data_IF_045736041049
#
_entry.id   IF_045736041049
#
_cell.length_a   1.000
_cell.length_b   1.000
_cell.length_c   1.000
_cell.angle_alpha   90.00
_cell.angle_beta   90.00
_cell.angle_gamma   90.00
#
_symmetry.space_group_name_H-M   'P 1'
#
loop_
_entity.id
_entity.type
_entity.pdbx_description
1 polymer ?
#
# COMPACT_ATOMS: atom_id res chain seq x y z
N UNK A 1 -23.55 -0.48 -13.44
CA UNK A 1 -23.27 0.01 -14.66
C UNK A 1 -22.96 1.79 -14.85
N UNK A 2 -23.78 2.35 -14.09
CA UNK A 2 -23.67 3.66 -13.99
C UNK A 2 -21.99 3.92 -13.00
N UNK A 3 -21.76 3.16 -12.09
CA UNK A 3 -20.63 3.31 -11.51
C UNK A 3 -19.56 2.89 -11.78
N UNK A 4 -19.06 2.14 -12.68
CA UNK A 4 -17.77 1.95 -13.47
C UNK A 4 -17.56 2.95 -14.51
N UNK A 5 -18.67 2.93 -14.91
CA UNK A 5 -18.57 4.57 -16.41
C UNK A 5 -17.78 5.20 -15.94
N UNK A 6 -18.08 6.18 -14.36
CA UNK A 6 -18.19 7.07 -13.65
C UNK A 6 -16.58 7.10 -12.72
N UNK A 7 -16.22 5.41 -12.41
CA UNK A 7 -15.20 5.07 -11.90
C UNK A 7 -13.52 5.31 -13.33
N UNK A 8 -14.23 4.59 -14.37
CA UNK A 8 -13.28 4.86 -15.40
C UNK A 8 -12.99 6.59 -15.51
N UNK A 9 -14.24 7.31 -15.49
CA UNK A 9 -13.82 8.75 -15.81
C UNK A 9 -12.89 9.44 -15.39
N UNK A 10 -12.70 9.18 -13.80
CA UNK A 10 -11.77 9.37 -12.86
C UNK A 10 -10.68 8.99 -13.02
N UNK A 11 -10.23 7.74 -13.46
CA UNK A 11 -8.94 7.24 -13.86
C UNK A 11 -8.58 7.90 -15.40
N UNK A 12 -9.28 8.27 -15.98
CA UNK A 12 -8.87 8.70 -17.94
C UNK A 12 -8.60 10.21 -16.94
N UNK A 13 -9.39 11.17 -16.19
CA UNK A 13 -8.86 12.30 -15.66
C UNK A 13 -7.12 12.08 -15.36
N UNK A 14 -6.75 11.14 -14.90
CA UNK A 14 -5.26 10.93 -14.14
C UNK A 14 -4.37 10.53 -15.62
N UNK A 15 -4.90 10.59 -16.42
CA UNK A 15 -3.89 10.09 -17.53
C UNK A 15 -2.92 11.56 -17.60
N UNK A 16 -1.72 11.55 -17.55
CA UNK A 16 -0.35 12.12 -17.71
C UNK A 16 0.89 11.54 -17.73
N UNK A 17 1.66 11.82 -18.53
CA UNK A 17 3.23 11.20 -18.69
C UNK A 17 3.99 11.09 -17.41
N UNK A 18 4.35 9.61 -18.14
CA UNK A 18 5.04 8.59 -16.50
C UNK A 18 6.34 8.81 -17.10
N UNK A 19 7.50 8.72 -16.17
CA UNK A 19 8.66 8.19 -16.65
C UNK A 19 9.17 6.66 -15.76
N UNK A 20 9.85 6.26 -17.12
CA UNK A 20 9.93 4.55 -16.58
C UNK A 20 11.42 4.36 -17.10
N UNK A 21 12.22 3.48 -16.56
CA UNK A 21 13.46 3.82 -17.10
C UNK A 21 14.11 2.20 -17.32
N UNK A 22 14.26 1.71 -18.62
CA UNK A 22 14.28 0.41 -19.06
C UNK A 22 16.11 0.45 -19.27
N UNK A 23 16.13 -0.81 -19.21
CA UNK A 23 17.62 -1.52 -19.49
C UNK A 23 17.51 -2.71 -20.44
N UNK A 24 17.78 -1.96 -21.58
CA UNK A 24 17.59 -2.49 -23.02
C UNK A 24 18.76 -3.09 -23.90
N UNK A 25 19.19 -3.94 -24.49
CA UNK A 25 20.35 -3.85 -25.50
C UNK A 25 20.24 -2.85 -26.87
N UNK A 26 20.96 -2.42 -27.98
CA UNK A 26 20.87 -1.84 -28.76
C UNK A 26 19.86 -2.88 -29.69
N UNK A 27 19.70 -3.86 -29.74
CA UNK A 27 18.92 -5.07 -30.78
C UNK A 27 17.77 -4.75 -30.22
N UNK A 28 17.45 -4.92 -29.20
CA UNK A 28 15.86 -5.07 -28.39
C UNK A 28 15.05 -3.21 -28.96
N UNK A 29 16.19 -2.16 -28.42
CA UNK A 29 15.67 -1.06 -28.79
C UNK A 29 15.30 -1.20 -30.66
N UNK A 30 15.75 -1.66 -31.63
CA UNK A 30 15.67 -2.13 -32.64
C UNK A 30 14.89 -2.50 -33.14
N UNK A 31 14.49 -3.81 -32.32
CA UNK A 31 13.21 -4.61 -32.47
C UNK A 31 11.77 -4.12 -32.05
N UNK A 32 11.79 -2.99 -30.97
CA UNK A 32 10.92 -2.48 -30.67
C UNK A 32 10.72 -1.70 -31.54
N UNK A 33 11.43 -0.60 -31.57
CA UNK A 33 11.30 0.18 -32.50
C UNK A 33 10.38 -0.23 -33.96
N UNK A 34 11.27 -1.33 -34.65
CA UNK A 34 10.55 -1.56 -35.46
C UNK A 34 8.99 -2.14 -35.40
N UNK A 35 8.59 -3.08 -34.23
CA UNK A 35 6.98 -3.03 -34.16
C UNK A 35 6.30 -2.01 -34.29
N UNK A 36 6.68 -0.63 -33.36
CA UNK A 36 6.23 0.34 -33.26
C UNK A 36 6.15 0.99 -34.75
N UNK A 37 7.25 1.07 -35.81
CA UNK A 37 7.17 1.58 -37.17
C UNK A 37 6.13 0.95 -37.88
N UNK A 38 5.96 -0.48 -38.04
CA UNK A 38 4.92 -1.25 -38.40
C UNK A 38 3.67 -0.90 -38.42
N UNK A 39 3.24 -0.09 -37.42
CA UNK A 39 1.77 0.21 -37.25
C UNK A 39 1.77 1.42 -36.89
N UNK A 40 2.78 2.32 -37.53
CA UNK A 40 2.47 3.75 -37.56
C UNK A 40 2.12 4.49 -36.09
N UNK A 41 3.25 3.93 -34.99
CA UNK A 41 2.97 4.40 -33.73
C UNK A 41 4.43 4.71 -33.16
N UNK A 42 4.63 5.62 -31.66
CA UNK A 42 5.83 5.81 -31.08
C UNK A 42 6.00 3.84 -30.38
N UNK A 43 7.77 3.88 -29.67
CA UNK A 43 7.85 3.09 -28.71
C UNK A 43 6.73 3.02 -27.58
N UNK A 44 6.46 4.79 -27.14
CA UNK A 44 5.68 4.82 -26.00
C UNK A 44 4.24 4.40 -26.02
N UNK A 45 3.49 4.50 -26.86
CA UNK A 45 2.12 3.91 -27.45
C UNK A 45 2.39 2.67 -27.14
N UNK A 46 2.88 2.00 -27.87
CA UNK A 46 3.49 0.35 -27.47
C UNK A 46 3.43 -0.24 -26.52
N UNK A 47 4.48 0.61 -25.51
CA UNK A 47 3.95 0.20 -24.18
C UNK A 47 3.25 0.54 -23.49
N UNK A 48 2.47 1.71 -23.43
CA UNK A 48 1.33 1.90 -22.92
C UNK A 48 0.05 1.31 -23.01
N UNK A 49 -0.24 0.83 -24.38
CA UNK A 49 -1.44 -0.43 -24.43
C UNK A 49 -0.80 -1.54 -23.66
N UNK A 50 0.31 -2.35 -24.17
CA UNK A 50 1.23 -3.12 -23.79
C UNK A 50 0.67 -2.96 -21.96
N UNK A 51 1.12 -2.19 -21.19
CA UNK A 51 0.57 -2.08 -20.15
C UNK A 51 -0.84 -1.96 -19.79
N UNK A 52 -1.46 -1.43 -20.50
CA UNK A 52 -3.26 -1.62 -20.57
C UNK A 52 -3.81 -2.96 -20.28
N UNK A 53 -3.13 -3.80 -21.17
CA UNK A 53 -3.73 -5.21 -21.41
C UNK A 53 -2.73 -5.58 -19.59
N UNK A 54 -2.18 -5.49 -19.52
CA UNK A 54 -1.02 -5.84 -18.36
C UNK A 54 -2.50 -5.80 -16.92
N UNK A 55 -2.14 -4.91 -17.12
CA UNK A 55 -3.03 -4.09 -15.86
C UNK A 55 -4.68 -3.91 -15.80
N UNK A 56 -5.23 -4.38 -17.13
CA UNK A 56 -6.70 -4.13 -17.48
C UNK A 56 -7.08 -3.05 -17.10
N UNK A 57 -5.73 -2.04 -17.68
CA UNK A 57 -6.19 -0.42 -17.74
C UNK A 57 -6.73 0.26 -18.83
N UNK A 58 -6.49 1.63 -18.72
CA UNK A 58 -7.25 2.50 -19.59
C UNK A 58 -7.07 2.40 -21.64
N UNK A 59 -5.90 1.80 -21.85
CA UNK A 59 -5.17 1.23 -23.13
C UNK A 59 -5.56 0.00 -23.64
N UNK A 60 -6.51 -1.19 -22.99
CA UNK A 60 -6.80 -2.35 -23.73
C UNK A 60 -7.13 -2.47 -25.16
N UNK A 61 -6.65 -3.80 -25.26
CA UNK A 61 -6.72 -3.82 -26.76
C UNK A 61 -8.06 -5.10 -27.21
N UNK A 62 -8.28 -5.62 -25.97
CA UNK A 62 -9.11 -6.63 -25.59
C UNK A 62 -9.22 -7.47 -24.84
N UNK A 63 -9.48 -8.34 -23.82
CA UNK A 63 -10.18 -9.24 -23.41
C UNK A 63 -8.86 -10.61 -23.03
N UNK A 64 -8.47 -10.87 -24.79
CA UNK A 64 -7.95 -12.11 -25.22
C UNK A 64 -6.33 -11.33 -24.63
N UNK A 65 -5.82 -10.26 -24.91
CA UNK A 65 -4.41 -9.38 -25.17
C UNK A 65 -4.63 -9.45 -23.32
N UNK A 66 -5.09 -9.42 -22.43
CA UNK A 66 -5.24 -8.92 -21.40
C UNK A 66 -5.06 -10.53 -21.09
N UNK A 67 -5.91 -11.73 -21.21
CA UNK A 67 -5.46 -12.58 -20.64
C UNK A 67 -4.23 -13.14 -21.02
N UNK A 68 -3.97 -12.77 -22.09
CA UNK A 68 -2.47 -13.31 -22.28
C UNK A 68 -1.76 -12.55 -21.66
N UNK A 69 -1.36 -11.02 -21.57
CA UNK A 69 -0.28 -10.80 -20.48
C UNK A 69 -0.51 -11.30 -19.19
N UNK A 70 -1.57 -11.26 -18.81
CA UNK A 70 -1.71 -11.91 -17.34
C UNK A 70 -1.36 -13.14 -17.34
N UNK A 71 -1.23 -14.10 -18.37
CA UNK A 71 -0.95 -15.03 -17.88
C UNK A 71 0.21 -15.26 -18.31
N UNK A 72 1.45 -14.25 -19.37
CA UNK A 72 3.00 -13.94 -18.86
C UNK A 72 3.17 -13.88 -17.76
N UNK A 73 2.94 -12.51 -17.22
CA UNK A 73 2.97 -12.64 -16.05
C UNK A 73 3.08 -13.70 -14.74
N UNK A 74 2.40 -14.49 -14.48
CA UNK A 74 1.81 -15.58 -13.70
C UNK A 74 3.10 -16.71 -13.88
N UNK A 75 3.55 -16.67 -15.43
CA UNK A 75 4.79 -17.64 -15.60
C UNK A 75 5.96 -17.42 -15.82
N UNK A 76 5.59 -16.33 -16.09
CA UNK A 76 7.57 -15.34 -15.86
C UNK A 76 7.95 -15.91 -14.59
N UNK A 77 9.33 -15.46 -14.53
CA UNK A 77 10.38 -15.82 -13.44
C UNK A 77 9.52 -14.60 -12.19
N UNK A 78 8.81 -13.97 -12.34
CA UNK A 78 8.41 -12.74 -11.65
C UNK A 78 7.33 -13.14 -10.76
N UNK A 79 6.61 -13.73 -11.38
CA UNK A 79 4.75 -14.22 -10.80
C UNK A 79 5.40 -15.59 -10.13
N UNK A 80 5.77 -16.35 -10.87
CA UNK A 80 5.97 -17.97 -10.51
C UNK A 80 6.97 -17.74 -9.65
N UNK A 81 7.71 -17.22 -9.04
CA UNK A 81 8.50 -17.28 -8.00
C UNK A 81 8.81 -16.16 -6.73
N UNK A 82 7.40 -15.40 -6.94
CA UNK A 82 7.40 -14.44 -6.14
C UNK A 82 7.17 -14.60 -4.46
N UNK A 83 7.98 -14.25 -4.06
CA UNK A 83 8.12 -14.42 -2.22
C UNK A 83 6.71 -14.30 -1.53
N UNK A 84 6.43 -14.99 -0.45
CA UNK A 84 5.00 -14.47 0.32
C UNK A 84 5.01 -13.44 1.21
N UNK A 85 5.30 -12.16 0.94
CA UNK A 85 5.77 -10.83 1.71
C UNK A 85 4.47 -10.91 2.13
N UNK A 86 3.88 -10.09 3.15
CA UNK A 86 2.89 -9.80 3.38
C UNK A 86 2.24 -8.64 2.92
N UNK A 87 3.08 -7.75 2.11
CA UNK A 87 2.43 -6.59 0.62
C UNK A 87 1.59 -7.54 -0.08
N UNK A 88 2.03 -8.82 -0.29
CA UNK A 88 1.55 -9.40 -1.27
C UNK A 88 0.49 -10.07 -1.12
N UNK A 89 0.16 -10.68 0.32
CA UNK A 89 -1.28 -11.07 1.00
C UNK A 89 -1.62 -10.15 1.18
N UNK A 90 -2.01 -8.66 1.56
CA UNK A 90 -2.67 -7.48 1.18
C UNK A 90 -2.84 -7.70 -0.11
N UNK A 91 -2.71 -7.36 -1.20
CA UNK A 91 -2.56 -7.29 -2.79
C UNK A 91 -3.62 -8.42 -2.79
N UNK A 92 -3.42 -9.47 -3.13
CA UNK A 92 -4.01 -10.74 -3.11
C UNK A 92 -5.60 -10.84 -2.76
N UNK A 93 -5.27 -10.30 -1.43
CA UNK A 93 -6.91 -10.32 -1.03
C UNK A 93 -7.20 -9.43 -0.98
N UNK A 94 -7.03 -8.28 -2.14
CA UNK A 94 -7.21 -6.54 -2.33
C UNK A 94 -7.92 -5.65 -1.13
N UNK A 95 -6.83 -6.03 -0.33
CA UNK A 95 -7.02 -4.67 0.73
C UNK A 95 -6.27 -3.53 0.21
N UNK A 96 -6.76 -2.70 1.18
CA UNK A 96 -5.55 -0.96 0.63
C UNK A 96 -4.32 -1.09 1.56
N UNK A 97 -3.60 -0.53 0.87
CA UNK A 97 -1.91 -0.92 1.56
C UNK A 97 -1.80 0.25 2.39
N UNK A 98 -2.91 1.50 1.61
CA UNK A 98 -2.67 2.88 2.30
C UNK A 98 -3.48 2.96 3.44
N UNK A 99 -4.48 2.32 3.35
CA UNK A 99 -5.30 2.24 4.97
C UNK A 99 -4.00 1.40 6.06
N UNK A 100 -3.18 0.54 5.46
CA UNK A 100 -2.53 -0.39 6.77
C UNK A 100 -1.24 0.96 7.23
N UNK A 101 -0.81 1.46 6.52
CA UNK A 101 0.01 2.81 6.94
C UNK A 101 -0.74 3.70 7.45
N UNK A 102 -2.14 4.14 6.94
CA UNK A 102 -2.42 4.93 7.51
C UNK A 102 -2.93 4.76 9.16
N UNK A 103 -3.07 2.97 9.54
CA UNK A 103 -3.56 2.95 10.81
C UNK A 103 -2.28 2.72 11.49
N UNK A 104 -1.02 2.56 10.87
CA UNK A 104 0.10 2.68 11.61
C UNK A 104 0.42 3.73 11.71
N UNK A 105 0.88 4.91 10.99
CA UNK A 105 0.56 6.03 11.66
C UNK A 105 -0.46 6.88 12.72
N UNK A 106 -1.14 6.21 13.00
CA UNK A 106 -2.73 6.64 13.65
C UNK A 106 -1.77 6.07 14.91
N UNK A 107 -1.12 4.94 15.52
CA UNK A 107 -1.05 4.22 16.29
C UNK A 107 0.11 5.19 17.00
N UNK A 108 0.88 5.42 16.10
CA UNK A 108 2.27 6.74 16.21
C UNK A 108 1.43 7.98 17.14
N UNK A 109 0.60 8.79 16.37
CA UNK A 109 0.08 10.05 16.90
C UNK A 109 -0.95 9.90 18.22
N UNK A 110 -1.56 8.57 17.87
CA UNK A 110 -2.24 8.44 19.06
C UNK A 110 -1.80 8.07 20.14
N UNK A 111 -0.50 7.48 20.36
CA UNK A 111 0.28 6.71 21.31
C UNK A 111 0.71 8.52 22.08
N UNK A 112 1.31 9.52 20.86
CA UNK A 112 1.69 10.83 21.46
C UNK A 112 1.27 11.81 22.19
N UNK A 113 -0.56 11.37 21.50
CA UNK A 113 -1.60 12.26 22.02
C UNK A 113 -1.95 12.09 23.08
N UNK A 114 -1.98 10.27 23.92
CA UNK A 114 -1.93 10.03 24.57
C UNK A 114 -1.17 10.16 25.83
N UNK A 115 0.06 10.21 25.37
CA UNK A 115 0.92 10.51 26.42
C UNK A 115 0.88 12.10 26.74
N UNK A 116 0.60 13.09 25.93
CA UNK A 116 0.88 14.31 26.26
C UNK A 116 -0.45 14.62 26.92
N UNK A 117 -1.72 13.85 27.01
CA UNK A 117 -2.76 14.07 27.28
C UNK A 117 -2.66 14.18 28.75
N UNK A 118 -2.07 12.41 29.40
CA UNK A 118 -1.58 12.13 30.52
C UNK A 118 -0.88 13.09 31.42
N UNK A 119 0.28 13.72 30.60
CA UNK A 119 1.29 14.67 31.33
C UNK A 119 0.73 16.22 31.16
N UNK A 120 -0.48 16.64 30.99
CA UNK A 120 -0.75 17.72 31.00
C UNK A 120 -1.89 17.58 32.42
N UNK A 121 -2.45 16.23 32.65
CA UNK A 121 -3.78 16.01 33.32
C UNK A 121 -2.47 16.25 34.92
N UNK A 122 -1.29 15.23 34.87
CA UNK A 122 -0.03 15.02 35.86
C UNK A 122 -0.02 16.30 36.38
N UNK A 123 0.59 17.24 35.20
CA UNK A 123 0.78 18.48 35.68
C UNK A 123 -0.60 19.34 36.62
N UNK A 124 -1.56 19.11 36.25
CA UNK A 124 -2.83 19.82 36.86
C UNK A 124 -3.10 19.05 38.52
N UNK A 125 -3.24 17.68 38.46
CA UNK A 125 -2.93 16.93 39.70
C UNK A 125 -1.92 18.29 40.76
N UNK A 126 -0.70 17.85 39.67
CA UNK A 126 -0.04 18.34 41.02
C UNK A 126 0.17 19.92 41.34
N UNK A 127 -0.31 20.78 40.70
CA UNK A 127 -1.22 22.33 40.78
C UNK A 127 -1.66 22.02 41.73
N UNK A 128 -2.79 21.50 41.93
CA UNK A 128 -3.84 21.50 43.05
C UNK A 128 -3.19 21.09 44.21
N UNK A 129 -2.09 19.77 43.89
CA UNK A 129 -1.45 19.83 45.59
C UNK A 129 -0.73 20.48 46.15
N UNK A 130 -0.18 21.46 45.47
CA UNK A 130 0.52 22.68 45.47
C UNK A 130 -0.34 23.65 46.15
N UNK A 131 -1.73 23.67 45.77
CA UNK A 131 -1.99 24.96 46.06
C UNK A 131 -3.44 24.73 46.01
N UNK A 132 -4.60 24.30 46.96
CA UNK A 132 -5.45 23.66 48.06
C UNK A 132 -6.35 24.17 47.59
N UNK A 133 -6.27 25.74 47.65
CA UNK A 133 -7.58 26.80 47.05
C UNK A 133 -7.74 26.30 45.11
N UNK A 134 -6.68 25.68 44.65
CA UNK A 134 -7.12 25.83 43.11
C UNK A 134 -7.66 24.41 43.35
N UNK A 135 -8.86 24.44 42.31
CA UNK A 135 -9.54 23.13 41.89
C UNK A 135 -9.74 23.04 40.54
N UNK A 136 -9.19 21.97 40.13
CA UNK A 136 -9.99 21.94 38.94
C UNK A 136 -10.91 21.11 38.74
N UNK A 137 -11.76 21.77 37.59
CA UNK A 137 -12.65 21.57 37.31
C UNK A 137 -13.08 19.89 36.15
N UNK A 138 -12.17 19.96 35.35
CA UNK A 138 -11.89 19.31 34.23
C UNK A 138 -11.30 18.02 33.94
N UNK A 139 -10.88 17.32 35.65
CA UNK A 139 -9.98 16.06 35.41
C UNK A 139 -11.05 15.10 35.33
N UNK A 140 -12.44 14.86 35.36
CA UNK A 140 -12.71 13.78 34.91
C UNK A 140 -13.17 13.88 33.26
N UNK A 141 -13.54 14.82 32.84
CA UNK A 141 -13.11 15.32 31.49
C UNK A 141 -12.34 14.67 30.49
N UNK A 142 -10.90 14.76 31.75
CA UNK A 142 -9.88 15.01 30.27
C UNK A 142 -9.71 13.20 30.68
N UNK A 143 -9.58 12.77 31.96
CA UNK A 143 -9.72 11.26 32.26
C UNK A 143 -10.88 10.62 31.19
N UNK A 144 -12.05 10.83 30.90
CA UNK A 144 -12.74 10.07 29.77
C UNK A 144 -12.07 10.35 28.45
N UNK A 145 -11.40 11.84 27.91
CA UNK A 145 -10.99 12.08 26.80
C UNK A 145 -9.76 10.87 26.65
N UNK A 146 -8.37 11.07 27.58
CA UNK A 146 -7.67 9.74 27.56
C UNK A 146 -8.41 8.51 27.36
N UNK A 147 -9.21 7.90 27.74
CA UNK A 147 -9.44 6.59 27.79
C UNK A 147 -10.36 6.37 26.87
N UNK A 148 -10.84 7.18 25.89
CA UNK A 148 -11.74 7.54 24.37
C UNK A 148 -10.63 7.05 23.31
N UNK A 149 -9.02 7.85 23.88
CA UNK A 149 -8.42 7.54 22.28
C UNK A 149 -7.87 6.70 22.60
N UNK A 150 -7.45 6.24 24.04
CA UNK A 150 -6.69 4.57 24.41
C UNK A 150 -7.92 3.24 24.05
N UNK A 151 -9.28 3.55 24.05
CA UNK A 151 -10.13 2.23 23.75
C UNK A 151 -9.93 2.22 21.80
N UNK A 152 -9.37 3.75 20.99
CA UNK A 152 -9.75 3.62 19.82
C UNK A 152 -8.18 2.95 19.28
N UNK A 153 -7.17 3.78 20.05
CA UNK A 153 -5.79 3.03 19.62
C UNK A 153 -5.72 1.44 19.74
N UNK A 154 -6.21 0.94 21.02
CA UNK A 154 -6.53 -0.62 21.12
C UNK A 154 -7.14 -1.36 20.09
N UNK A 155 -7.48 -0.62 19.26
CA UNK A 155 -8.92 -1.22 18.59
C UNK A 155 -8.38 -1.01 17.37
N UNK A 156 -7.45 -0.30 16.94
CA UNK A 156 -6.64 0.30 15.66
C UNK A 156 -5.38 -1.15 15.54
N UNK A 157 -4.41 -1.12 16.87
CA UNK A 157 -3.18 -2.04 17.30
C UNK A 157 -4.25 -3.30 17.39
N UNK A 158 -5.32 -3.53 17.19
CA UNK A 158 -5.72 -5.23 17.51
C UNK A 158 -6.17 -5.37 15.94
N UNK A 159 -6.64 -4.83 14.90
CA UNK A 159 -6.64 -5.19 13.33
C UNK A 159 -5.97 -4.70 13.20
N UNK A 160 -4.30 -4.64 12.89
CA UNK A 160 -3.19 -4.23 12.67
C UNK A 160 -2.83 -5.90 12.66
N UNK A 161 -2.66 -6.54 14.12
CA UNK A 161 -2.48 -7.67 15.06
C UNK A 161 -3.18 -8.99 14.04
N UNK A 162 -4.89 -8.30 13.72
CA UNK A 162 -5.26 -9.89 12.93
C UNK A 162 -5.08 -9.78 11.85
N UNK A 163 -4.62 -8.82 11.02
CA UNK A 163 -4.52 -8.93 9.50
C UNK A 163 -2.72 -9.80 9.38
N UNK A 164 -1.88 -9.59 10.49
CA UNK A 164 -0.68 -9.92 10.39
C UNK A 164 -0.71 -11.85 10.92
N UNK A 165 -1.91 -11.94 11.94
CA UNK A 165 -2.18 -13.08 12.10
C UNK A 165 -2.46 -14.11 10.86
N UNK A 166 -3.85 -13.33 10.19
CA UNK A 166 -4.28 -13.78 9.22
C UNK A 166 -2.86 -14.23 7.75
N UNK A 167 -2.19 -12.80 7.65
CA UNK A 167 -1.01 -13.26 6.87
C UNK A 167 -0.03 -14.70 7.16
N UNK A 168 0.14 -14.50 8.29
CA UNK A 168 1.13 -15.81 8.67
C UNK A 168 0.28 -17.30 8.79
N UNK A 169 -1.04 -17.00 8.61
CA UNK A 169 -1.38 -18.76 7.85
C UNK A 169 -1.86 -18.33 6.59
N UNK A 170 -1.81 -17.54 6.17
CA UNK A 170 -1.72 -17.21 4.34
C UNK A 170 -0.71 -17.84 3.70
N UNK A 171 0.35 -17.38 4.57
CA UNK A 171 2.11 -17.56 4.27
C UNK A 171 2.40 -19.87 4.01
N UNK A 172 1.43 -20.24 5.18
CA UNK A 172 1.62 -21.37 5.31
C UNK A 172 0.84 -22.75 4.32
N UNK A 173 -0.24 -21.95 3.69
CA UNK A 173 -0.93 -22.13 2.39
C UNK A 173 -0.16 -23.04 0.90
N UNK A 174 -0.68 -23.83 0.60
CA UNK A 174 0.49 -24.31 -0.61
C UNK A 174 -0.32 -24.27 -1.69
N UNK A 175 0.09 -23.33 -2.19
CA UNK A 175 -0.21 -22.79 -3.77
C UNK A 175 0.40 -23.12 -5.08
N UNK A 176 -0.31 -23.17 -6.03
CA UNK A 176 0.10 -24.02 -7.55
C UNK A 176 1.55 -23.70 -7.81
N UNK A 177 1.64 -21.97 -7.34
CA UNK A 177 2.29 -21.03 -8.07
C UNK A 177 4.03 -21.54 -7.03
N UNK A 178 3.64 -22.26 -5.91
CA UNK A 178 4.60 -22.17 -4.74
C UNK A 178 5.66 -23.43 -5.30
N UNK A 179 6.30 -22.89 -6.33
CA UNK A 179 7.51 -23.85 -7.06
C UNK A 179 8.62 -24.13 -6.26
N UNK A 180 8.94 -23.35 -4.79
CA UNK A 180 10.09 -23.81 -3.92
C UNK A 180 9.41 -23.60 -2.41
N UNK A 181 10.16 -23.77 -1.39
CA UNK A 181 9.80 -23.53 -0.04
C UNK A 181 10.06 -22.15 0.12
N UNK A 182 9.25 -21.23 0.41
CA UNK A 182 9.32 -20.30 1.14
C UNK A 182 9.89 -20.16 2.46
N UNK A 183 11.23 -20.19 2.82
CA UNK A 183 11.62 -20.35 4.37
C UNK A 183 12.19 -19.02 4.80
N UNK A 184 11.70 -17.60 3.91
CA UNK A 184 11.94 -16.48 4.96
C UNK A 184 11.19 -16.23 6.10
N UNK A 185 11.72 -16.70 7.24
CA UNK A 185 11.13 -16.14 8.45
C UNK A 185 11.54 -14.27 8.85
N UNK A 186 10.25 -13.74 8.12
CA UNK A 186 11.04 -12.29 8.79
C UNK A 186 10.32 -11.95 9.20
N UNK A 187 10.37 -11.02 10.23
CA UNK A 187 10.26 -10.32 11.78
C UNK A 187 8.58 -9.10 10.56
N UNK A 188 7.83 -8.30 11.27
CA UNK A 188 6.87 -7.25 11.27
C UNK A 188 7.59 -6.21 10.57
N UNK A 189 8.37 -5.72 10.82
CA UNK A 189 9.65 -4.49 10.69
C UNK A 189 9.75 -4.81 9.24
N UNK A 190 10.42 -6.07 9.03
CA UNK A 190 11.06 -6.28 7.83
C UNK A 190 10.11 -6.44 6.64
N UNK A 191 8.52 -7.02 7.12
CA UNK A 191 7.79 -6.77 5.88
C UNK A 191 7.39 -5.67 5.76
N UNK A 192 6.97 -5.00 6.57
CA UNK A 192 6.62 -3.63 6.94
C UNK A 192 7.74 -2.60 5.42
N UNK A 193 8.66 -2.38 6.24
CA UNK A 193 10.03 -1.97 5.04
C UNK A 193 9.56 -2.41 3.41
N UNK A 194 9.24 -3.55 3.21
CA UNK A 194 9.07 -4.01 1.55
C UNK A 194 7.75 -3.21 1.33
N UNK A 195 7.10 -2.94 2.33
CA UNK A 195 5.78 -2.31 1.88
C UNK A 195 5.60 -1.07 1.78
N UNK A 196 6.64 -0.41 2.22
CA UNK A 196 7.07 1.13 2.56
C UNK A 196 7.57 1.33 1.51
N UNK A 197 8.72 0.41 1.14
CA UNK A 197 9.02 0.28 -0.19
C UNK A 197 8.43 0.56 -1.49
N UNK A 198 7.62 -0.34 -1.52
CA UNK A 198 6.57 -0.28 -2.90
C UNK A 198 5.95 0.86 -2.71
N UNK A 199 5.15 1.39 -1.64
CA UNK A 199 4.83 2.62 -1.30
C UNK A 199 5.39 3.61 -2.25
N UNK A 200 6.16 3.73 -1.84
CA UNK A 200 7.44 5.16 -1.79
C UNK A 200 7.63 4.97 -3.69
N UNK A 201 8.25 3.70 -4.27
CA UNK A 201 8.41 3.70 -5.78
C UNK A 201 6.65 4.30 -6.29
N UNK A 202 5.80 3.13 -5.77
CA UNK A 202 4.11 4.07 -6.45
C UNK A 202 4.07 5.20 -6.11
N UNK A 203 4.38 5.63 -5.21
CA UNK A 203 4.28 7.59 -5.03
C UNK A 203 4.93 7.95 -5.95
N UNK A 204 6.38 7.98 -6.13
CA UNK A 204 7.31 8.59 -7.16
C UNK A 204 6.92 8.00 -8.72
N UNK A 205 6.09 7.09 -8.67
CA UNK A 205 5.76 6.76 -10.33
C UNK A 205 4.45 7.96 -10.33
N UNK A 206 3.88 8.10 -9.62
CA UNK A 206 2.42 9.34 -9.59
C UNK A 206 3.31 10.33 -9.71
N UNK A 207 4.32 10.85 -9.35
CA UNK A 207 5.10 11.76 -9.30
C UNK A 207 4.45 12.66 -8.26
N UNK A 208 3.62 12.16 -6.80
CA UNK A 208 3.80 12.81 -5.97
C UNK A 208 4.78 12.77 -4.44
N UNK A 209 5.86 13.18 -5.16
CA UNK A 209 7.11 12.94 -4.65
C UNK A 209 6.37 14.16 -3.17
N UNK A 210 6.44 14.01 -1.92
CA UNK A 210 6.27 14.30 -1.07
C UNK A 210 7.45 15.10 -0.56
N UNK A 211 7.20 16.79 -0.85
CA UNK A 211 7.90 18.03 0.01
C UNK A 211 7.76 17.74 0.87
#
# INVERSE_FOLDING_TARGET
MYDRAKEQQKEIATIKERTIHLNLSDADCKRISTYAAKANITVSQLLESFIGDLVNGTYTNGSDEGDCAQEWFERCGYGMNSEKTFLRYILEEGDDVEFLLNGLENIKKSKELIQTLKEDLQKEIDRQRENPEYQYEWEEEDKECIRTEQEELDATIQSVKEWWEEYQEWKKQKNWWDVGEDTAERTFDEELTIIQEWWNRYRSLLGTETE
#
